data_IF_171277208851
#
_entry.id   IF_171277208851
#
_cell.length_a   1.000
_cell.length_b   1.000
_cell.length_c   1.000
_cell.angle_alpha   90.00
_cell.angle_beta   90.00
_cell.angle_gamma   90.00
#
_symmetry.space_group_name_H-M   'P 1'
#
loop_
_entity.id
_entity.type
_entity.pdbx_description
1 polymer ?
#
# COMPACT_ATOMS: atom_id res chain seq x y z
N UNK A 1 -2.92 31.48 -8.63
CA UNK A 1 -2.18 30.26 -8.85
C UNK A 1 -2.07 30.51 -7.18
N UNK A 2 -2.44 29.23 -6.56
CA UNK A 2 -2.23 29.42 -4.89
C UNK A 2 -0.66 29.40 -4.75
N UNK A 3 0.28 29.95 -3.76
CA UNK A 3 1.67 29.84 -3.71
C UNK A 3 2.06 28.65 -3.19
N UNK A 4 3.29 28.37 -3.54
CA UNK A 4 4.00 27.20 -2.92
C UNK A 4 3.30 26.90 -1.21
N UNK A 5 2.82 26.16 -1.10
CA UNK A 5 2.46 25.68 0.35
C UNK A 5 3.05 25.18 1.48
N UNK A 6 4.06 24.07 1.48
CA UNK A 6 5.11 23.34 1.84
C UNK A 6 5.24 24.79 2.95
N UNK A 7 5.50 25.46 3.09
CA UNK A 7 5.81 26.80 4.41
C UNK A 7 4.50 26.72 5.36
N UNK A 8 3.25 25.94 5.29
CA UNK A 8 2.41 25.90 5.95
C UNK A 8 2.14 25.05 6.69
N UNK A 9 3.22 23.78 5.90
CA UNK A 9 2.82 22.75 6.56
C UNK A 9 3.74 22.70 8.37
N UNK A 10 3.26 22.10 9.13
CA UNK A 10 3.89 21.57 10.31
C UNK A 10 3.78 20.26 10.69
N UNK A 11 2.82 19.36 9.97
CA UNK A 11 2.75 17.86 10.12
C UNK A 11 2.42 17.30 8.96
N UNK A 12 3.30 16.05 8.55
CA UNK A 12 3.07 15.15 7.75
C UNK A 12 2.87 13.77 8.65
N UNK A 13 1.40 13.70 7.89
CA UNK A 13 0.81 12.18 8.66
C UNK A 13 0.68 11.20 7.66
N UNK A 14 1.67 10.20 7.79
CA UNK A 14 1.79 8.86 6.93
C UNK A 14 1.29 8.04 6.95
N UNK A 15 0.16 7.30 6.14
CA UNK A 15 -0.09 5.83 6.63
C UNK A 15 -0.03 4.92 5.94
N UNK A 16 0.55 4.10 6.11
CA UNK A 16 1.63 2.78 5.29
C UNK A 16 0.31 1.88 5.70
N UNK A 17 0.36 1.32 4.30
CA UNK A 17 -0.73 -0.10 4.23
C UNK A 17 0.28 -0.99 3.29
N UNK A 18 -0.50 -2.21 2.81
CA UNK A 18 -0.13 -3.10 2.38
C UNK A 18 -0.34 -3.46 0.84
N UNK A 19 0.51 -4.15 0.12
CA UNK A 19 0.54 -5.32 -0.72
C UNK A 19 -0.52 -5.02 -2.18
N UNK A 20 -0.99 -3.85 -2.18
CA UNK A 20 -1.99 -4.10 -3.37
C UNK A 20 -1.37 -2.86 -4.68
N UNK A 21 -1.37 -3.04 -5.98
CA UNK A 21 -1.00 -2.41 -7.03
C UNK A 21 -1.72 -1.64 -7.18
N UNK A 22 -0.70 -0.56 -8.13
CA UNK A 22 -1.43 1.00 -8.29
C UNK A 22 -3.13 0.17 -9.40
N UNK A 23 -2.76 -0.71 -10.48
CA UNK A 23 -3.56 -0.76 -11.23
C UNK A 23 -5.06 -1.74 -11.01
N UNK A 24 -4.88 -2.09 -9.29
CA UNK A 24 -5.92 -2.91 -8.36
C UNK A 24 -6.81 -2.36 -7.94
N UNK A 25 -6.09 -1.14 -7.75
CA UNK A 25 -6.59 0.01 -6.50
C UNK A 25 -7.53 1.53 -7.23
N UNK A 26 -6.64 1.42 -8.49
CA UNK A 26 -6.80 2.93 -8.72
C UNK A 26 -6.82 2.99 -10.67
N UNK A 27 -6.79 1.58 -11.09
CA UNK A 27 -6.38 1.40 -12.60
C UNK A 27 -7.66 1.84 -13.38
N UNK A 28 -8.90 1.48 -12.73
CA UNK A 28 -10.48 1.97 -13.60
C UNK A 28 -10.58 3.56 -12.77
N UNK A 29 -9.96 4.05 -12.27
CA UNK A 29 -10.31 5.38 -11.16
C UNK A 29 -10.76 6.80 -12.99
N UNK A 30 -10.30 6.76 -13.63
CA UNK A 30 -10.45 7.60 -14.70
C UNK A 30 -10.86 7.38 -15.58
N UNK A 31 -11.33 5.88 -15.72
CA UNK A 31 -11.28 4.98 -17.29
C UNK A 31 -12.64 6.07 -17.78
N UNK A 32 -14.24 6.35 -17.02
CA UNK A 32 -14.91 7.15 -18.08
C UNK A 32 -14.70 8.59 -18.09
N UNK A 33 -13.54 9.00 -17.59
CA UNK A 33 -13.16 10.47 -18.53
C UNK A 33 -12.14 10.18 -19.26
N UNK A 34 -11.69 9.14 -19.62
CA UNK A 34 -10.61 9.10 -20.81
C UNK A 34 -9.37 8.87 -20.00
N UNK A 35 -8.90 8.67 -18.92
CA UNK A 35 -7.71 8.70 -18.04
C UNK A 35 -7.17 9.89 -17.91
N UNK A 36 -8.28 11.00 -17.79
CA UNK A 36 -7.97 12.30 -17.55
C UNK A 36 -8.49 12.55 -15.79
N UNK A 37 -7.53 13.08 -14.74
CA UNK A 37 -7.89 13.93 -13.87
C UNK A 37 -9.00 14.58 -13.46
N UNK A 38 -9.46 15.21 -12.62
CA UNK A 38 -10.42 16.76 -12.41
C UNK A 38 -9.94 17.84 -12.59
N UNK A 39 -8.12 17.80 -12.38
CA UNK A 39 -7.57 18.94 -12.65
C UNK A 39 -7.15 19.01 -14.19
N UNK A 40 -7.48 18.21 -15.18
CA UNK A 40 -7.44 18.22 -16.41
C UNK A 40 -5.86 17.61 -16.99
N UNK A 41 -5.28 16.80 -16.12
CA UNK A 41 -3.76 16.04 -15.99
C UNK A 41 -4.15 14.59 -16.55
N UNK A 42 -3.62 13.91 -17.94
CA UNK A 42 -3.17 13.00 -18.06
C UNK A 42 -3.04 11.96 -16.63
N UNK A 43 -3.69 10.80 -16.68
CA UNK A 43 -3.57 9.98 -15.46
C UNK A 43 -3.16 8.73 -16.53
N UNK A 44 -1.90 7.96 -15.64
CA UNK A 44 -1.63 6.46 -15.83
C UNK A 44 -2.95 5.33 -15.49
N UNK A 45 -4.12 5.56 -16.27
CA UNK A 45 -4.53 4.62 -16.00
C UNK A 45 -5.06 3.26 -16.87
N UNK A 46 -5.54 2.09 -16.96
CA UNK A 46 -6.14 0.85 -17.59
C UNK A 46 -7.21 1.63 -18.41
N UNK A 47 -7.23 0.68 -20.17
CA UNK A 47 -8.00 1.57 -21.16
C UNK A 47 -8.69 0.17 -21.14
N UNK A 48 -9.08 -0.37 -20.46
CA UNK A 48 -9.73 -1.91 -20.23
C UNK A 48 -8.96 -3.09 -21.31
N UNK A 49 -7.86 -2.67 -22.14
CA UNK A 49 -7.37 -3.47 -23.02
C UNK A 49 -6.14 -4.81 -22.50
N UNK A 50 -5.71 -3.50 -21.64
CA UNK A 50 -4.45 -4.42 -20.90
C UNK A 50 -5.01 -6.31 -20.86
N UNK A 51 -4.04 -6.78 -20.90
CA UNK A 51 -4.09 -8.38 -20.60
C UNK A 51 -2.16 -9.06 -20.48
N UNK A 52 -2.90 -10.87 -19.96
CA UNK A 52 -2.13 -11.47 -19.53
C UNK A 52 -2.00 -12.78 -20.42
N UNK A 53 -1.47 -13.17 -20.16
CA UNK A 53 -1.67 -14.80 -20.85
C UNK A 53 -1.38 -15.69 -19.96
N UNK A 54 -2.44 -16.92 -19.46
CA UNK A 54 -3.02 -18.27 -18.99
C UNK A 54 -1.30 -18.95 -19.25
N UNK A 55 -1.08 -20.13 -18.64
CA UNK A 55 -0.52 -21.54 -19.15
C UNK A 55 -0.84 -22.09 -20.16
N UNK A 56 -1.97 -22.11 -20.42
CA UNK A 56 -2.70 -22.47 -21.94
C UNK A 56 -2.47 -21.78 -23.06
N UNK A 57 -1.57 -20.57 -23.18
CA UNK A 57 -1.96 -19.57 -23.96
C UNK A 57 -2.85 -18.73 -24.18
N UNK A 58 -4.11 -18.91 -23.45
CA UNK A 58 -5.10 -17.88 -23.44
C UNK A 58 -5.36 -16.60 -22.98
N UNK A 59 -5.68 -15.69 -23.84
CA UNK A 59 -5.32 -14.22 -23.42
C UNK A 59 -6.28 -13.78 -22.08
N UNK A 60 -6.14 -13.14 -20.95
CA UNK A 60 -6.74 -12.85 -19.53
C UNK A 60 -6.46 -11.41 -20.07
N UNK A 61 -8.47 -10.94 -20.20
CA UNK A 61 -7.88 -9.29 -19.88
C UNK A 61 -8.13 -8.65 -18.70
N UNK A 62 -7.33 -7.50 -18.38
CA UNK A 62 -8.45 -6.97 -17.46
C UNK A 62 -9.32 -6.63 -17.31
N UNK A 63 -10.27 -6.79 -15.93
CA UNK A 63 -11.86 -6.62 -15.97
C UNK A 63 -11.93 -6.05 -14.68
N UNK A 64 -13.06 -4.96 -14.95
CA UNK A 64 -13.78 -4.56 -13.17
C UNK A 64 -14.27 -5.87 -12.52
N UNK A 65 -13.98 -5.40 -11.43
CA UNK A 65 -14.70 -6.60 -10.48
C UNK A 65 -16.00 -6.13 -9.99
N UNK A 66 -16.85 -7.37 -9.87
CA UNK A 66 -18.53 -6.93 -9.61
C UNK A 66 -18.63 -7.08 -7.76
N UNK A 67 -18.26 -5.50 -7.53
CA UNK A 67 -18.32 -5.29 -5.93
C UNK A 67 -19.24 -5.52 -5.21
N UNK A 68 -20.62 -6.28 -6.20
CA UNK A 68 -21.70 -6.87 -5.33
C UNK A 68 -21.97 -8.08 -5.04
N UNK A 69 -20.89 -8.73 -5.83
CA UNK A 69 -20.51 -10.01 -5.83
C UNK A 69 -20.08 -10.67 -4.45
N UNK A 70 -20.43 -11.54 -3.46
CA UNK A 70 -19.68 -12.27 -2.23
C UNK A 70 -18.59 -12.47 -2.53
N UNK A 71 -17.45 -11.87 -1.33
CA UNK A 71 -16.41 -12.19 -1.53
C UNK A 71 -15.22 -11.15 -2.54
N UNK A 72 -16.42 -10.24 -3.09
CA UNK A 72 -15.33 -9.31 -4.41
C UNK A 72 -14.43 -8.16 -3.19
N UNK A 73 -14.40 -8.28 -1.75
CA UNK A 73 -14.03 -7.32 -1.45
C UNK A 73 -12.08 -7.73 -0.79
N UNK A 74 -12.36 -9.87 -0.81
CA UNK A 74 -10.95 -10.32 -0.48
C UNK A 74 -10.29 -10.67 -1.91
N UNK A 75 -11.01 -10.50 -3.01
CA UNK A 75 -10.10 -10.03 -4.65
C UNK A 75 -8.70 -10.09 -4.36
N UNK A 76 -7.64 -10.61 -5.04
CA UNK A 76 -7.66 -11.74 -6.04
C UNK A 76 -8.21 -12.93 -5.28
N UNK A 77 -8.46 -12.82 -3.77
CA UNK A 77 -8.97 -14.38 -3.21
C UNK A 77 -7.97 -15.19 -3.15
N UNK A 78 -6.96 -14.63 -3.15
CA UNK A 78 -5.55 -15.62 -2.39
C UNK A 78 -4.57 -14.33 -2.82
N UNK A 79 -3.55 -14.65 -2.04
CA UNK A 79 -2.38 -13.80 -1.67
C UNK A 79 -1.23 -14.21 -2.91
N UNK A 80 -0.95 -12.99 -4.05
CA UNK A 80 -0.25 -13.06 -4.71
C UNK A 80 1.50 -13.38 -4.58
N UNK A 81 1.85 -13.42 -5.20
CA UNK A 81 3.58 -13.82 -5.24
C UNK A 81 4.33 -12.61 -4.70
N UNK A 82 4.43 -12.32 -3.44
CA UNK A 82 5.24 -10.66 -3.72
C UNK A 82 6.97 -10.68 -3.29
N UNK A 83 7.56 -11.87 -3.08
CA UNK A 83 8.57 -12.19 -2.95
C UNK A 83 9.52 -11.96 -4.48
N UNK A 84 10.83 -11.33 -4.27
CA UNK A 84 11.40 -11.04 -5.28
C UNK A 84 11.34 -12.18 -6.72
N UNK A 85 11.52 -13.44 -6.71
CA UNK A 85 11.42 -13.94 -7.59
C UNK A 85 10.34 -13.93 -8.28
N UNK A 86 9.02 -13.88 -7.34
CA UNK A 86 7.72 -13.85 -7.97
C UNK A 86 7.82 -12.92 -8.83
N UNK A 87 7.95 -11.72 -8.05
CA UNK A 87 7.79 -10.37 -8.86
C UNK A 87 8.55 -10.25 -9.73
N UNK A 88 9.64 -10.82 -10.09
CA UNK A 88 10.64 -10.91 -11.28
C UNK A 88 9.53 -11.96 -12.81
N UNK A 89 9.30 -12.90 -12.29
CA UNK A 89 8.31 -13.54 -13.13
C UNK A 89 7.20 -12.98 -13.32
N UNK A 90 6.34 -12.10 -12.87
CA UNK A 90 5.08 -11.21 -13.13
C UNK A 90 5.79 -10.16 -13.90
N UNK A 91 6.89 -9.66 -14.06
CA UNK A 91 7.76 -8.23 -14.92
C UNK A 91 8.40 -8.82 -16.06
N UNK A 92 9.09 -10.11 -16.19
CA UNK A 92 10.11 -10.53 -16.87
C UNK A 92 9.41 -12.31 -17.39
N UNK A 93 8.60 -12.72 -17.23
CA UNK A 93 8.21 -14.28 -17.32
C UNK A 93 9.20 -15.16 -16.81
N UNK A 94 10.38 -14.60 -16.23
CA UNK A 94 11.14 -15.44 -15.11
C UNK A 94 11.60 -15.22 -13.61
N UNK A 95 12.05 -15.60 -13.06
CA UNK A 95 12.30 -15.53 -11.60
C UNK A 95 13.78 -14.83 -11.27
N UNK A 96 14.24 -14.56 -12.61
CA UNK A 96 15.70 -13.69 -12.68
C UNK A 96 15.35 -12.38 -13.90
N UNK A 97 16.17 -11.61 -14.08
CA UNK A 97 15.42 -10.66 -14.44
C UNK A 97 16.46 -10.75 -16.17
N UNK A 98 15.63 -10.15 -17.30
CA UNK A 98 16.96 -10.23 -18.40
C UNK A 98 17.74 -9.23 -17.89
N UNK A 99 19.15 -9.32 -19.29
CA UNK A 99 20.54 -8.06 -18.68
C UNK A 99 20.34 -8.05 -20.76
N UNK A 100 20.01 -6.60 -20.81
CA UNK A 100 19.15 -5.81 -19.94
C UNK A 100 17.85 -6.21 -19.76
N UNK A 101 17.39 -5.24 -18.65
CA UNK A 101 16.24 -5.51 -17.89
C UNK A 101 14.81 -4.86 -18.79
N UNK A 102 14.26 -5.11 -19.47
CA UNK A 102 12.93 -4.92 -20.07
C UNK A 102 11.63 -6.01 -19.82
N UNK A 103 10.55 -5.33 -18.72
CA UNK A 103 9.76 -6.23 -18.56
C UNK A 103 8.71 -6.17 -19.62
N UNK A 104 8.55 -7.77 -19.75
CA UNK A 104 7.19 -7.66 -20.58
C UNK A 104 5.92 -7.76 -20.28
N UNK A 105 5.89 -7.46 -18.32
CA UNK A 105 4.37 -7.88 -17.58
C UNK A 105 3.58 -8.80 -18.27
N UNK A 106 3.94 -9.77 -18.69
CA UNK A 106 3.30 -11.38 -19.33
C UNK A 106 3.07 -12.25 -17.79
N UNK A 107 3.75 -12.16 -17.32
CA UNK A 107 4.12 -13.06 -15.97
C UNK A 107 2.58 -13.16 -14.83
N UNK A 108 1.72 -12.40 -15.15
CA UNK A 108 0.81 -12.44 -13.93
C UNK A 108 -0.16 -13.24 -13.35
N UNK A 109 -0.97 -13.25 -14.62
CA UNK A 109 -1.48 -14.89 -14.55
C UNK A 109 -0.44 -16.52 -13.85
N UNK A 110 0.21 -16.40 -14.87
CA UNK A 110 1.30 -17.71 -14.52
C UNK A 110 1.65 -17.86 -13.04
N UNK A 111 1.99 -16.84 -12.15
CA UNK A 111 2.66 -16.81 -11.08
C UNK A 111 2.07 -16.62 -9.73
N UNK A 112 0.54 -16.23 -10.30
CA UNK A 112 -1.04 -15.92 -9.21
C UNK A 112 -1.38 -17.42 -9.29
N UNK A 113 -0.91 -17.75 -10.55
CA UNK A 113 -1.31 -19.86 -10.39
C UNK A 113 -0.93 -20.46 -9.17
N UNK A 114 0.95 -20.49 -9.75
CA UNK A 114 1.42 -21.02 -8.33
C UNK A 114 1.32 -20.58 -7.05
N UNK A 115 1.21 -19.01 -6.46
CA UNK A 115 0.61 -18.50 -5.42
C UNK A 115 -0.16 -19.20 -5.10
N UNK A 116 -1.56 -19.30 -5.81
CA UNK A 116 -2.68 -20.51 -5.18
C UNK A 116 -2.62 -21.66 -4.85
N UNK A 117 -1.48 -22.39 -5.66
CA UNK A 117 -0.85 -23.80 -5.22
C UNK A 117 0.14 -23.60 -4.27
N UNK A 118 0.66 -22.84 -3.94
CA UNK A 118 1.14 -22.70 -2.54
C UNK A 118 0.64 -22.50 -1.31
N UNK A 119 -0.99 -21.39 -1.67
CA UNK A 119 -1.14 -21.29 -0.14
C UNK A 119 -1.82 -22.61 0.18
N UNK A 120 -2.20 -23.68 -1.30
CA UNK A 120 -3.17 -24.46 -0.51
C UNK A 120 -2.47 -25.43 0.18
N UNK A 121 -0.68 -25.51 -0.51
CA UNK A 121 0.00 -26.53 -0.56
C UNK A 121 0.77 -26.31 1.77
N UNK A 122 0.38 -25.04 1.73
CA UNK A 122 1.05 -24.04 3.25
C UNK A 122 0.39 -23.78 4.29
N UNK A 123 -1.14 -24.28 3.70
CA UNK A 123 -2.35 -24.02 4.85
C UNK A 123 -2.78 -22.52 4.91
N UNK A 124 -2.30 -21.60 3.90
CA UNK A 124 -2.95 -20.65 3.91
C UNK A 124 -4.08 -20.16 3.05
N UNK A 125 -4.94 -19.36 3.76
CA UNK A 125 -5.59 -18.57 3.58
C UNK A 125 -6.22 -18.31 2.56
N UNK A 126 -7.07 -18.94 1.50
CA UNK A 126 -7.66 -18.87 -0.22
C UNK A 126 -8.93 -18.66 -0.33
N UNK A 127 -9.67 -18.00 -0.73
CA UNK A 127 -11.49 -18.15 -1.01
C UNK A 127 -11.48 -18.88 -2.14
N UNK A 128 -12.77 -19.71 -1.35
CA UNK A 128 -13.02 -20.73 -2.44
C UNK A 128 -13.42 -20.47 -4.06
N UNK A 129 -12.71 -20.98 -4.96
CA UNK A 129 -13.26 -20.94 -6.24
C UNK A 129 -11.97 -20.01 -6.90
N UNK A 130 -10.80 -19.55 -5.93
CA UNK A 130 -10.51 -18.46 -6.82
C UNK A 130 -9.36 -19.37 -7.36
N UNK A 131 -9.24 -18.92 -8.89
CA UNK A 131 -8.64 -19.02 -10.12
C UNK A 131 -7.38 -17.75 -10.46
N UNK A 132 -6.28 -18.73 -11.02
CA UNK A 132 -5.16 -17.60 -11.91
C UNK A 132 -5.89 -16.64 -12.28
N UNK A 133 -7.23 -15.98 -12.93
CA UNK A 133 -7.33 -15.28 -13.56
C UNK A 133 -7.90 -14.23 -12.61
N UNK A 134 -8.44 -14.48 -11.24
CA UNK A 134 -8.80 -13.02 -10.79
C UNK A 134 -7.56 -12.38 -10.27
N UNK A 135 -6.43 -12.56 -10.55
CA UNK A 135 -5.49 -11.67 -10.56
C UNK A 135 -5.31 -10.11 -11.36
N UNK A 136 -6.18 -10.50 -12.39
CA UNK A 136 -6.26 -9.55 -13.89
C UNK A 136 -8.40 -8.77 -13.15
N UNK A 137 -8.24 -8.82 -12.22
CA UNK A 137 -9.81 -8.22 -11.51
C UNK A 137 -9.48 -7.22 -10.73
N UNK A 138 -9.58 -6.11 -11.27
CA UNK A 138 -9.15 -4.56 -10.61
C UNK A 138 -10.51 -4.23 -9.96
N UNK A 139 -10.49 -3.45 -8.72
CA UNK A 139 -11.66 -2.70 -8.62
C UNK A 139 -12.35 -1.39 -9.19
N UNK A 140 -13.12 -1.28 -9.12
CA UNK A 140 -14.09 -0.16 -9.85
C UNK A 140 -14.45 0.51 -8.71
N UNK A 141 -14.16 2.24 -9.54
CA UNK A 141 -14.14 3.39 -8.36
C UNK A 141 -15.18 3.38 -7.23
N UNK A 142 -16.29 3.09 -7.43
CA UNK A 142 -17.68 2.25 -6.72
C UNK A 142 -17.38 1.51 -5.81
N UNK A 143 -16.50 0.64 -5.69
CA UNK A 143 -15.98 -0.50 -5.09
C UNK A 143 -15.18 0.61 -3.72
N UNK A 144 -14.67 1.17 -4.00
CA UNK A 144 -13.41 2.25 -3.14
C UNK A 144 -13.60 3.45 -3.22
N UNK A 145 -14.92 3.31 -2.82
CA UNK A 145 -15.61 5.13 -2.37
C UNK A 145 -14.69 6.74 -1.80
N UNK A 146 -13.95 5.39 -0.47
CA UNK A 146 -13.02 6.51 -0.35
C UNK A 146 -12.06 6.84 -0.61
N UNK A 147 -11.17 6.11 -1.01
CA UNK A 147 -9.85 6.49 -1.85
C UNK A 147 -10.25 6.87 -3.54
N UNK A 148 -11.10 6.74 -4.11
CA UNK A 148 -11.49 6.81 -5.09
C UNK A 148 -12.07 8.72 -4.81
N UNK A 149 -12.89 8.80 -4.19
CA UNK A 149 -13.34 9.99 -3.01
C UNK A 149 -12.46 11.23 -2.82
N UNK A 150 -11.33 10.91 -2.54
CA UNK A 150 -10.11 11.37 -2.00
C UNK A 150 -9.04 11.61 -2.94
N UNK A 151 -8.88 10.55 -4.33
CA UNK A 151 -8.32 10.74 -5.61
C UNK A 151 -9.16 12.23 -6.19
N UNK A 152 -10.45 11.87 -6.15
CA UNK A 152 -10.61 13.00 -7.03
C UNK A 152 -10.38 14.69 -6.39
N UNK A 153 -10.45 14.67 -5.30
CA UNK A 153 -10.34 15.65 -4.08
C UNK A 153 -8.58 16.25 -4.09
N UNK A 154 -7.80 15.45 -4.21
CA UNK A 154 -6.56 15.34 -3.82
C UNK A 154 -5.69 15.17 -5.02
N UNK A 155 -4.10 15.03 -4.93
CA UNK A 155 -3.37 14.58 -5.70
C UNK A 155 -3.02 12.78 -5.81
N UNK A 156 -3.02 12.30 -6.57
CA UNK A 156 -2.42 10.98 -7.05
C UNK A 156 -1.11 11.08 -7.56
N UNK A 157 -0.43 10.03 -7.11
CA UNK A 157 0.82 9.90 -7.69
C UNK A 157 1.16 8.65 -8.91
N UNK A 158 0.51 8.74 -10.28
CA UNK A 158 0.31 7.19 -11.15
C UNK A 158 1.84 6.72 -11.63
N UNK A 159 2.86 7.68 -10.74
CA UNK A 159 4.47 6.85 -11.22
C UNK A 159 4.98 6.81 -10.02
N UNK A 160 4.18 5.68 -9.00
CA UNK A 160 5.07 5.89 -7.60
C UNK A 160 5.29 4.17 -7.63
N UNK A 161 6.54 4.03 -7.89
CA UNK A 161 6.53 2.13 -7.44
C UNK A 161 7.42 1.90 -6.24
N UNK A 162 7.27 0.91 -5.74
CA UNK A 162 8.32 0.37 -4.97
C UNK A 162 9.39 0.66 -4.76
N UNK A 163 10.25 0.59 -3.71
CA UNK A 163 11.73 0.82 -3.87
C UNK A 163 12.42 -0.37 -4.58
N UNK A 164 12.18 -1.80 -4.31
CA UNK A 164 12.71 -2.87 -4.49
C UNK A 164 11.61 -3.59 -4.63
N UNK A 165 11.38 -4.54 -5.87
CA UNK A 165 10.52 -5.12 -6.01
C UNK A 165 10.32 -6.87 -5.18
N UNK A 166 9.88 -6.21 -3.68
CA UNK A 166 9.96 -7.78 -2.79
C UNK A 166 9.09 -7.37 -2.03
N UNK A 167 8.79 -8.35 -0.86
CA UNK A 167 7.79 -8.39 0.38
C UNK A 167 8.21 -7.04 1.13
N UNK A 168 7.49 -7.05 2.44
CA UNK A 168 7.22 -5.43 3.22
C UNK A 168 8.18 -5.09 3.64
N UNK A 169 9.00 -6.06 4.50
CA UNK A 169 9.71 -5.44 5.35
C UNK A 169 11.06 -4.37 4.52
N UNK A 170 11.62 -4.93 3.62
CA UNK A 170 12.47 -4.44 2.82
C UNK A 170 11.66 -2.88 2.41
N UNK A 171 10.52 -2.89 1.55
CA UNK A 171 10.03 -1.60 1.45
C UNK A 171 9.76 -0.80 2.50
N UNK A 172 9.58 -0.88 3.76
CA UNK A 172 9.37 -0.53 4.94
C UNK A 172 10.73 0.01 5.15
N UNK A 173 11.85 -0.41 4.98
CA UNK A 173 12.77 -0.36 5.61
C UNK A 173 13.36 1.42 4.36
N UNK A 174 12.78 1.21 2.93
CA UNK A 174 13.56 1.85 2.36
C UNK A 174 12.53 3.11 2.40
N UNK A 175 10.89 3.07 3.22
CA UNK A 175 10.14 4.18 3.67
C UNK A 175 10.72 5.09 4.88
N UNK A 176 11.27 4.29 5.52
CA UNK A 176 11.96 4.62 6.41
C UNK A 176 13.36 5.27 6.71
N UNK A 177 14.65 4.30 6.14
CA UNK A 177 15.30 4.75 5.97
C UNK A 177 16.18 4.80 5.30
N UNK A 178 15.78 4.88 3.88
CA UNK A 178 15.95 4.55 2.34
C UNK A 178 16.84 3.16 2.06
N UNK A 179 17.09 2.55 2.75
CA UNK A 179 17.53 1.07 2.17
C UNK A 179 17.27 0.20 2.88
N UNK A 180 17.01 -1.08 2.24
CA UNK A 180 16.82 -2.47 3.33
C UNK A 180 18.47 -3.13 3.37
N UNK A 181 19.25 -2.56 3.45
CA UNK A 181 20.77 -2.91 3.29
C UNK A 181 21.09 -4.24 2.85
N UNK A 182 20.12 -4.06 1.31
CA UNK A 182 20.44 -5.25 0.52
C UNK A 182 19.64 -6.72 1.02
N UNK A 183 18.84 -6.71 1.97
CA UNK A 183 17.57 -7.82 2.23
C UNK A 183 16.84 -7.29 1.31
N UNK A 184 16.17 -8.63 0.74
CA UNK A 184 14.81 -8.75 -0.45
C UNK A 184 13.96 -9.79 -0.09
N UNK A 185 14.19 -9.77 1.46
CA UNK A 185 12.53 -10.99 1.90
C UNK A 185 12.27 -10.23 3.23
N UNK A 186 10.84 -10.89 3.83
CA UNK A 186 10.53 -10.33 4.71
C UNK A 186 11.32 -11.73 6.73
N UNK A 187 12.38 -12.11 6.40
CA UNK A 187 13.22 -12.87 6.87
C UNK A 187 13.96 -11.84 7.99
N UNK A 188 14.26 -10.65 7.49
CA UNK A 188 14.59 -9.40 8.35
C UNK A 188 13.82 -8.17 8.66
N UNK A 189 13.39 -8.45 9.76
CA UNK A 189 12.45 -7.08 10.45
C UNK A 189 13.58 -5.86 11.36
N UNK A 190 14.92 -6.43 10.95
CA UNK A 190 15.31 -5.58 12.45
C UNK A 190 16.81 -5.05 11.56
N UNK A 191 17.16 -3.59 11.24
CA UNK A 191 17.68 -2.82 10.55
C UNK A 191 18.92 -2.58 11.58
N UNK A 192 20.40 -2.00 11.02
CA UNK A 192 21.27 -1.50 11.81
C UNK A 192 21.40 -0.05 11.01
N UNK A 193 21.09 0.76 10.26
CA UNK A 193 21.09 2.52 9.78
C UNK A 193 20.02 2.69 10.43
N UNK A 194 20.29 4.27 10.92
CA UNK A 194 19.52 5.20 11.19
C UNK A 194 18.00 5.20 10.26
N UNK A 195 17.14 5.36 11.10
CA UNK A 195 15.77 6.40 10.41
C UNK A 195 15.50 7.19 10.27
N UNK A 196 14.60 8.00 9.68
CA UNK A 196 13.88 9.18 9.84
C UNK A 196 13.71 9.10 11.51
N UNK A 197 13.11 8.64 11.81
CA UNK A 197 12.62 8.77 13.30
C UNK A 197 14.20 9.59 13.86
N UNK A 198 15.38 8.91 13.71
CA UNK A 198 16.56 9.19 14.78
C UNK A 198 17.03 10.67 14.05
N UNK A 199 16.95 10.56 12.61
CA UNK A 199 17.28 11.84 12.54
C UNK A 199 16.40 13.15 12.72
N UNK A 200 15.08 12.81 12.69
CA UNK A 200 13.87 13.68 13.79
C UNK A 200 14.01 14.01 15.01
N UNK A 201 14.18 13.10 16.01
CA UNK A 201 15.53 13.66 17.14
C UNK A 201 16.45 14.24 17.39
N UNK A 202 17.28 14.10 16.31
CA UNK A 202 18.86 14.19 16.33
C UNK A 202 18.51 16.09 15.65
N UNK A 203 17.27 16.31 15.02
CA UNK A 203 17.14 17.94 14.79
C UNK A 203 15.90 18.16 16.09
N UNK A 204 15.69 17.68 17.36
CA UNK A 204 14.43 18.33 18.07
C UNK A 204 12.83 18.56 17.34
N UNK A 205 13.23 17.16 16.46
CA UNK A 205 11.71 17.36 15.64
C UNK A 205 10.42 15.98 16.29
N UNK A 206 9.28 16.89 16.47
CA UNK A 206 8.45 15.84 17.25
C UNK A 206 8.28 14.40 16.22
N UNK A 207 7.93 13.29 16.11
CA UNK A 207 7.07 12.38 15.63
C UNK A 207 6.78 11.61 16.49
N UNK A 208 5.89 10.72 16.02
CA UNK A 208 4.77 9.78 16.47
C UNK A 208 4.74 8.87 15.74
N UNK A 209 5.07 7.18 16.15
CA UNK A 209 4.71 6.18 15.42
C UNK A 209 3.40 5.58 16.24
N UNK A 210 2.44 5.28 15.41
CA UNK A 210 1.01 5.10 15.67
C UNK A 210 0.55 3.06 15.27
N UNK A 211 0.71 2.31 16.38
CA UNK A 211 -0.26 0.69 15.38
C UNK A 211 -1.44 1.52 15.76
N UNK A 212 -2.57 0.30 15.20
CA UNK A 212 -3.56 0.75 15.19
C UNK A 212 -4.93 -0.08 16.86
N UNK A 213 -4.40 -0.88 16.61
CA UNK A 213 -5.04 -2.14 18.28
C UNK A 213 -3.73 -2.45 18.70
N UNK A 214 -2.57 -2.47 18.45
CA UNK A 214 -1.54 -2.95 19.06
C UNK A 214 -0.19 -2.28 19.02
N UNK A 215 1.02 -2.62 19.63
CA UNK A 215 2.26 -2.15 19.25
C UNK A 215 2.37 -1.72 17.99
N UNK A 216 3.05 -0.64 17.30
CA UNK A 216 3.45 -0.54 16.10
C UNK A 216 4.78 -1.44 15.93
N UNK A 217 4.92 -2.13 14.82
CA UNK A 217 5.92 -2.84 14.10
C UNK A 217 7.18 -2.41 14.39
N UNK A 218 7.23 -0.82 13.70
CA UNK A 218 8.47 -0.04 13.46
C UNK A 218 9.14 -0.06 14.62
N UNK A 219 8.63 -0.07 15.75
CA UNK A 219 9.08 0.10 17.34
C UNK A 219 10.45 -1.10 16.91
N UNK A 220 10.39 -1.97 16.40
CA UNK A 220 11.48 -2.77 16.97
C UNK A 220 12.34 -3.17 15.25
N UNK A 221 12.55 -2.36 14.44
CA UNK A 221 12.62 -2.32 13.45
C UNK A 221 14.36 -1.29 13.17
N UNK A 222 14.27 -0.15 14.03
CA UNK A 222 15.69 0.36 14.26
C UNK A 222 16.46 0.84 15.01
N UNK A 223 17.53 0.72 15.63
CA UNK A 223 18.47 0.88 15.86
C UNK A 223 17.69 2.25 17.31
N UNK A 224 17.10 3.15 16.34
CA UNK A 224 16.90 4.42 17.21
C UNK A 224 15.35 4.47 17.65
N UNK A 225 14.33 3.28 16.82
CA UNK A 225 13.05 3.63 17.11
C UNK A 225 13.04 2.51 18.18
N UNK A 226 13.98 1.70 18.65
CA UNK A 226 14.06 0.78 19.67
C UNK A 226 14.36 1.23 20.51
N UNK A 227 15.70 2.28 20.72
CA UNK A 227 16.07 2.89 22.03
C UNK A 227 15.38 4.24 22.29
N UNK A 228 13.99 4.63 21.22
CA UNK A 228 12.94 5.83 21.40
C UNK A 228 12.25 5.55 22.85
N UNK A 229 12.27 6.87 23.40
CA UNK A 229 10.90 6.81 25.11
C UNK A 229 9.89 6.13 24.57
N UNK A 230 8.83 5.85 25.24
CA UNK A 230 7.65 5.26 24.95
C UNK A 230 6.76 6.14 24.81
N UNK A 231 7.07 7.76 25.04
CA UNK A 231 6.33 8.84 24.19
C UNK A 231 6.67 8.84 22.98
N UNK A 232 7.08 8.58 22.41
CA UNK A 232 7.36 8.41 21.16
C UNK A 232 6.43 7.46 19.84
N UNK A 233 5.63 6.40 20.74
CA UNK A 233 4.48 5.41 20.55
C UNK A 233 3.38 5.72 21.15
N UNK A 234 2.62 5.42 20.10
CA UNK A 234 0.91 5.17 20.59
C UNK A 234 -0.08 4.17 19.97
N UNK A 235 -1.37 4.15 19.98
CA UNK A 235 -1.97 3.14 18.76
C UNK A 235 -3.10 4.37 18.00
N UNK A 236 -3.84 4.03 17.24
CA UNK A 236 -4.78 4.66 16.58
C UNK A 236 -5.63 5.70 17.15
N UNK A 237 -6.12 5.22 18.76
CA UNK A 237 -7.41 6.16 19.47
C UNK A 237 -6.48 7.58 19.88
N UNK A 238 -5.03 7.28 20.37
CA UNK A 238 -3.98 8.03 20.48
C UNK A 238 -3.86 9.15 19.49
N UNK A 239 -3.76 8.58 18.47
CA UNK A 239 -3.58 9.67 17.04
C UNK A 239 -5.04 10.56 16.85
N UNK A 240 -5.95 9.98 17.27
CA UNK A 240 -7.43 10.57 16.72
C UNK A 240 -7.00 11.91 18.20
N UNK A 241 -7.04 11.17 18.99
CA UNK A 241 -6.68 12.36 20.15
C UNK A 241 -5.61 13.68 20.06
N UNK A 242 -4.30 12.97 19.71
CA UNK A 242 -3.80 13.67 19.22
C UNK A 242 -4.42 15.39 18.10
N UNK A 243 -4.15 14.61 16.94
CA UNK A 243 -5.87 15.48 15.65
C UNK A 243 -6.51 16.11 16.72
N UNK A 244 -7.37 16.20 17.32
CA UNK A 244 -8.43 16.48 17.92
C UNK A 244 -8.21 17.79 18.84
N UNK A 245 -7.15 17.46 19.23
CA UNK A 245 -6.57 18.28 20.52
C UNK A 245 -5.36 19.30 19.69
N UNK A 246 -4.68 19.23 18.78
CA UNK A 246 -4.04 20.05 17.47
C UNK A 246 -2.88 20.07 18.14
N UNK A 247 -2.07 18.89 18.68
CA UNK A 247 -0.62 18.56 19.06
C UNK A 247 -0.48 17.17 18.40
N UNK A 248 -0.72 17.28 17.12
CA UNK A 248 -0.17 16.42 16.04
C UNK A 248 1.25 16.56 16.31
N UNK A 249 2.34 15.57 15.93
CA UNK A 249 4.10 15.22 15.71
C UNK A 249 3.83 16.09 14.61
N UNK A 250 5.50 16.68 14.41
CA UNK A 250 5.49 17.15 12.62
C UNK A 250 5.44 16.10 12.18
N UNK A 251 5.88 14.56 12.48
CA UNK A 251 5.59 13.42 11.65
C UNK A 251 4.74 12.62 12.09
N UNK A 252 4.33 11.94 11.53
CA UNK A 252 3.10 10.79 12.56
C UNK A 252 3.30 9.48 11.28
N UNK A 253 3.40 8.12 11.38
CA UNK A 253 3.92 6.96 10.64
C UNK A 253 2.56 6.42 11.16
N UNK A 254 1.73 6.11 10.74
CA UNK A 254 0.50 5.18 11.33
C UNK A 254 0.42 4.04 10.08
N UNK A 255 0.64 2.81 11.51
CA UNK A 255 0.22 1.01 10.63
C UNK A 255 -1.12 1.35 11.20
N UNK A 256 -1.59 -0.30 10.08
CA UNK A 256 -2.94 -0.75 10.16
C UNK A 256 -2.95 -1.70 11.47
N UNK A 257 -4.29 -2.50 11.49
CA UNK A 257 -4.31 -3.69 11.90
C UNK A 257 -3.56 -4.63 11.50
N UNK A 258 -3.29 -5.37 11.73
CA UNK A 258 -2.17 -6.65 11.58
C UNK A 258 -3.05 -7.78 11.07
N UNK A 259 -2.65 -8.77 10.39
CA UNK A 259 -3.28 -9.97 10.16
C UNK A 259 -4.92 -10.25 9.36
N UNK A 260 -5.34 -11.35 9.06
CA UNK A 260 -6.46 -11.73 8.47
C UNK A 260 -7.89 -11.14 8.46
N UNK A 261 -7.86 -10.25 9.64
CA UNK A 261 -8.43 -9.67 10.06
C UNK A 261 -8.83 -8.17 10.44
N UNK A 262 -7.41 -7.68 10.02
CA UNK A 262 -6.91 -6.58 10.11
C UNK A 262 -8.02 -5.72 8.81
N UNK A 263 -6.98 -4.68 9.03
CA UNK A 263 -7.18 -3.18 8.19
C UNK A 263 -6.01 -2.47 6.90
N UNK A 264 -4.87 -3.61 6.87
CA UNK A 264 -3.64 -3.41 6.01
C UNK A 264 -4.27 -3.33 4.48
N UNK A 265 -5.35 -3.77 3.96
CA UNK A 265 -5.81 -4.16 2.74
C UNK A 265 -4.58 -4.93 2.37
N UNK A 266 -3.97 -6.03 3.21
CA UNK A 266 -3.07 -6.87 2.40
C UNK A 266 -3.92 -8.24 2.10
N UNK A 267 -3.68 -8.56 0.77
CA UNK A 267 -4.40 -9.66 -0.10
C UNK A 267 -3.79 -11.25 0.65
N UNK A 268 -5.22 -11.75 0.97
CA UNK A 268 -6.85 -11.46 0.15
C UNK A 268 -7.78 -11.04 1.56
N UNK A 269 -7.87 -10.08 2.05
CA UNK A 269 -7.96 -9.98 3.36
C UNK A 269 -8.83 -8.84 3.05
N UNK A 270 -10.09 -8.51 3.53
CA UNK A 270 -11.40 -7.65 3.40
C UNK A 270 -10.56 -6.13 2.63
N UNK A 271 -10.69 -5.66 2.01
CA UNK A 271 -10.45 -4.35 1.57
C UNK A 271 -11.09 -3.31 2.06
N UNK A 272 -12.87 -3.56 2.67
CA UNK A 272 -13.64 -2.52 3.27
C UNK A 272 -12.89 -2.09 4.26
N UNK A 273 -12.27 -2.96 5.24
CA UNK A 273 -11.73 -2.42 6.15
C UNK A 273 -10.82 -1.45 6.47
N UNK A 274 -9.38 -1.30 5.66
CA UNK A 274 -9.07 -0.70 4.55
C UNK A 274 -9.13 0.65 4.33
N UNK A 275 -10.67 0.93 3.55
CA UNK A 275 -10.97 2.18 3.46
C UNK A 275 -11.60 2.49 4.34
N UNK A 276 -12.30 1.71 5.03
CA UNK A 276 -12.37 2.61 6.71
C UNK A 276 -11.55 3.20 7.56
N UNK A 277 -10.24 2.51 7.63
CA UNK A 277 -8.79 3.16 8.29
C UNK A 277 -8.79 4.32 7.67
N UNK A 278 -8.77 4.54 6.02
CA UNK A 278 -8.29 5.66 5.23
C UNK A 278 -9.41 6.58 5.15
N UNK A 279 -10.58 6.51 5.52
CA UNK A 279 -12.00 7.93 6.40
C UNK A 279 -11.30 8.05 7.26
N UNK A 280 -10.66 6.77 8.54
CA UNK A 280 -11.33 7.57 9.90
C UNK A 280 -9.88 8.48 10.13
N UNK A 281 -8.79 8.04 9.07
CA UNK A 281 -7.41 8.94 9.65
C UNK A 281 -8.00 10.47 8.67
N UNK A 282 -8.56 10.54 7.66
CA UNK A 282 -8.59 11.81 7.11
C UNK A 282 -9.95 12.27 7.90
N UNK A 283 -10.72 11.64 8.31
CA UNK A 283 -11.70 12.50 9.36
C UNK A 283 -10.72 12.84 10.68
N UNK A 284 -10.38 11.84 11.08
CA UNK A 284 -8.70 12.44 12.26
C UNK A 284 -8.74 14.13 12.06
N UNK A 285 -8.23 13.99 11.15
CA UNK A 285 -6.67 15.29 10.15
C UNK A 285 -8.16 16.32 10.19
N UNK A 286 -9.17 15.74 9.45
CA UNK A 286 -10.13 17.24 9.06
C UNK A 286 -10.78 17.40 9.94
N UNK A 287 -11.17 17.03 11.09
CA UNK A 287 -11.75 18.02 12.29
C UNK A 287 -11.06 18.60 13.02
N UNK A 288 -9.90 18.12 13.11
CA UNK A 288 -8.92 18.40 13.86
C UNK A 288 -8.10 20.38 13.32
N UNK A 289 -8.10 20.73 14.40
CA UNK A 289 -7.60 22.10 13.97
C UNK A 289 -6.19 22.42 13.35
N UNK A 290 -5.38 21.45 13.37
CA UNK A 290 -4.16 21.27 12.23
C UNK A 290 -4.35 21.36 10.78
N UNK A 291 -5.91 21.03 10.41
CA UNK A 291 -6.47 20.45 9.22
C UNK A 291 -5.60 21.53 7.97
N UNK A 292 -5.04 22.60 7.82
CA UNK A 292 -5.02 23.30 6.82
C UNK A 292 -3.55 23.61 7.46
N UNK A 293 -2.95 22.63 8.39
CA UNK A 293 -0.93 21.96 8.07
C UNK A 293 -0.98 20.72 8.20
N UNK A 294 -1.67 20.02 7.95
CA UNK A 294 -0.91 18.74 7.68
C UNK A 294 -1.11 18.27 6.26
N UNK A 295 -0.06 17.80 5.65
CA UNK A 295 -0.07 16.95 4.34
C UNK A 295 -0.28 15.09 4.95
#
# INVERSE_FOLDING_TARGET
>A
MAGNQLPSVNHIVQLMLENRSFDHMLGFLYASTGNVSPAGQAFEGLTGSESNTDASGNTVTVYQIDHTAPGAYFMPGADPGEGYANTNEQLFGSGKPPSPPAATNTGFVTNFADAIAYDQRSGRSAQAGTTASAIMGMFPPAALPVLSGLAAGFAVCDHWYSSVPTETFPNRAFACAATSQGHMNDATASFTVPSIFGLMTAHSLSWKIYGYDQEPLTRKNFPDTLGAPDSCFGLFADFQSDAAAGTLPQYSFLEPSWGSTGNSQHPNYDVSLGEQLIQDVYNAVRHGPGWNQTL
#
